data_IF_459738054664
#
_entry.id   IF_459738054664
#
_cell.length_a   1.000
_cell.length_b   1.000
_cell.length_c   1.000
_cell.angle_alpha   90.00
_cell.angle_beta   90.00
_cell.angle_gamma   90.00
#
_symmetry.space_group_name_H-M   'P 1'
#
loop_
_entity.id
_entity.type
_entity.pdbx_description
1 polymer ?
#
# COMPACT_ATOMS: atom_id res chain seq x y z
N UNK A 1 -11.98 25.85 2.76
CA UNK A 1 -12.23 24.36 2.92
C UNK A 1 -10.63 23.30 2.31
N UNK A 2 -9.91 22.58 2.93
CA UNK A 2 -9.04 21.90 1.56
C UNK A 2 -9.65 20.71 1.00
N UNK A 3 -9.76 20.49 -0.26
CA UNK A 3 -10.31 19.53 -0.96
C UNK A 3 -9.07 18.61 -1.68
N UNK A 4 -8.93 17.39 -1.37
CA UNK A 4 -7.87 16.65 -1.75
C UNK A 4 -8.25 15.01 -2.26
N UNK A 5 -7.77 15.49 -3.79
CA UNK A 5 -7.97 14.29 -4.53
C UNK A 5 -7.83 13.14 -4.53
N UNK A 6 -8.74 12.06 -4.31
CA UNK A 6 -8.12 10.63 -4.46
C UNK A 6 -7.90 9.86 -5.35
N UNK A 7 -6.46 9.62 -5.44
CA UNK A 7 -5.95 8.58 -6.58
C UNK A 7 -6.21 7.38 -6.47
N UNK A 8 -7.05 5.77 -6.90
CA UNK A 8 -7.15 5.13 -6.09
C UNK A 8 -7.13 3.94 -7.27
N UNK A 9 -7.41 4.28 -8.35
CA UNK A 9 -6.75 3.11 -9.43
C UNK A 9 -5.82 3.43 -10.10
N UNK A 10 -5.21 2.58 -10.53
CA UNK A 10 -3.71 2.45 -11.56
C UNK A 10 -3.61 3.23 -12.73
N UNK A 11 -4.73 3.71 -13.49
CA UNK A 11 -4.83 5.02 -14.36
C UNK A 11 -4.98 6.44 -13.12
N UNK A 12 -5.54 6.43 -12.29
CA UNK A 12 -5.73 7.43 -11.87
C UNK A 12 -4.37 8.15 -11.54
N UNK A 13 -3.50 7.02 -10.72
CA UNK A 13 -2.68 7.20 -9.93
C UNK A 13 -1.55 7.54 -11.16
N UNK A 14 -1.34 7.27 -12.44
CA UNK A 14 -0.59 6.79 -13.39
C UNK A 14 -0.55 8.91 -14.08
N UNK A 15 -2.16 9.24 -14.18
CA UNK A 15 -2.67 10.52 -14.42
C UNK A 15 -2.79 11.42 -13.11
N UNK A 16 -2.10 11.50 -11.89
CA UNK A 16 -2.33 11.98 -11.20
C UNK A 16 -1.50 13.38 -11.21
N UNK A 17 -0.05 12.98 -11.82
CA UNK A 17 0.51 14.29 -11.90
C UNK A 17 0.23 15.09 -12.99
N UNK A 18 -0.84 15.00 -14.17
CA UNK A 18 -1.05 15.19 -14.76
C UNK A 18 -1.82 16.38 -14.28
N UNK A 19 -3.30 15.55 -14.34
CA UNK A 19 -3.94 16.39 -13.02
C UNK A 19 -3.95 17.41 -12.14
N UNK A 20 -2.80 17.02 -11.41
CA UNK A 20 -2.54 18.17 -9.98
C UNK A 20 -1.43 19.63 -11.08
N UNK A 21 -0.73 19.50 -12.19
CA UNK A 21 0.16 20.17 -13.10
C UNK A 21 -1.18 20.94 -13.61
N UNK A 22 -2.48 20.61 -14.75
CA UNK A 22 -3.93 21.44 -15.17
C UNK A 22 -3.78 22.28 -13.86
N UNK A 23 -4.64 21.48 -12.70
CA UNK A 23 -5.13 22.54 -11.75
C UNK A 23 -4.15 23.60 -11.00
N UNK A 24 -2.80 23.06 -10.78
CA UNK A 24 -1.92 24.30 -10.60
C UNK A 24 -1.93 25.21 -11.67
N UNK A 25 -2.26 25.08 -12.78
CA UNK A 25 -1.92 26.08 -13.52
C UNK A 25 -2.92 27.28 -13.81
N UNK A 26 -4.34 26.66 -13.19
CA UNK A 26 -5.44 27.71 -13.18
C UNK A 26 -5.04 28.46 -12.22
N UNK A 27 -4.86 29.95 -12.05
CA UNK A 27 -4.52 31.27 -10.80
C UNK A 27 -5.59 31.00 -10.23
N UNK A 28 -6.72 31.06 -10.25
CA UNK A 28 -7.93 30.74 -9.51
C UNK A 28 -7.76 29.65 -8.68
N UNK A 29 -7.71 28.18 -8.66
CA UNK A 29 -7.38 27.87 -7.97
C UNK A 29 -5.96 27.30 -6.83
N UNK A 30 -5.07 28.31 -7.56
CA UNK A 30 -3.65 28.39 -6.79
C UNK A 30 -4.22 29.47 -5.88
N UNK A 31 -4.65 30.41 -6.34
CA UNK A 31 -5.05 31.59 -5.35
C UNK A 31 -5.98 30.74 -4.09
N UNK A 32 -7.01 30.44 -4.57
CA UNK A 32 -7.70 29.30 -3.32
C UNK A 32 -6.88 29.01 -2.31
N UNK A 33 -6.21 27.78 -2.70
CA UNK A 33 -5.30 26.72 -1.81
C UNK A 33 -3.94 27.43 -1.26
N UNK A 34 -3.70 28.53 -1.23
CA UNK A 34 -3.44 29.63 -0.52
C UNK A 34 -1.78 28.74 0.08
N UNK A 35 -1.26 28.37 -1.37
CA UNK A 35 0.07 27.50 -1.49
C UNK A 35 0.33 26.27 -0.62
N UNK A 36 -1.10 25.50 0.06
CA UNK A 36 -0.95 24.29 0.15
C UNK A 36 -1.94 23.35 -0.41
N UNK A 37 -1.69 21.87 -0.83
CA UNK A 37 -2.09 20.90 -1.45
C UNK A 37 -1.86 20.31 -0.44
N UNK A 38 -3.50 19.18 -0.66
CA UNK A 38 -3.18 17.79 -0.16
C UNK A 38 -3.80 16.55 -1.21
N UNK A 39 -2.83 15.61 -1.53
CA UNK A 39 -3.11 14.38 -2.35
C UNK A 39 -3.40 13.07 -1.56
N UNK A 40 -4.50 12.43 -1.64
CA UNK A 40 -4.90 11.33 -1.16
C UNK A 40 -4.61 10.08 -1.55
N UNK A 41 -3.72 9.29 -1.54
CA UNK A 41 -3.20 7.99 -2.33
C UNK A 41 -3.80 6.60 -1.72
N UNK A 42 -4.44 6.12 -2.80
CA UNK A 42 -5.57 5.01 -2.42
C UNK A 42 -5.01 3.76 -2.48
N UNK A 43 -4.02 3.65 -1.71
CA UNK A 43 -3.12 1.71 -1.77
C UNK A 43 -4.35 0.57 -1.60
N UNK A 44 -5.23 0.54 -0.92
CA UNK A 44 -5.72 -0.79 -0.87
C UNK A 44 -6.51 -0.79 -2.57
N UNK A 45 -7.44 0.26 -2.74
CA UNK A 45 -7.94 0.42 -3.84
C UNK A 45 -7.47 0.21 -5.24
N UNK A 46 -5.83 0.37 -5.55
CA UNK A 46 -5.60 0.57 -6.93
C UNK A 46 -4.68 -0.70 -6.59
N UNK A 47 -4.22 -1.69 -5.10
CA UNK A 47 -4.37 -2.82 -5.29
C UNK A 47 -5.06 -3.63 -5.75
N UNK A 48 -6.17 -3.56 -5.39
CA UNK A 48 -7.48 -4.24 -6.17
C UNK A 48 -7.71 -4.08 -7.65
N UNK A 49 -7.09 -3.16 -8.13
CA UNK A 49 -7.42 -2.53 -9.35
C UNK A 49 -6.53 -3.46 -10.08
N UNK A 50 -4.91 -3.65 -9.84
CA UNK A 50 -4.17 -4.01 -10.68
C UNK A 50 -2.79 -4.76 -10.27
N UNK A 51 -3.29 -5.37 -8.72
CA UNK A 51 -2.08 -6.32 -8.17
C UNK A 51 -1.35 -5.14 -7.57
N UNK A 52 -0.23 -5.77 -6.38
CA UNK A 52 0.20 -4.86 -5.47
C UNK A 52 1.36 -5.07 -5.51
N UNK A 53 2.40 -5.40 -6.99
CA UNK A 53 3.16 -4.68 -7.19
C UNK A 53 3.13 -3.49 -8.70
N UNK A 54 2.14 -3.53 -9.72
CA UNK A 54 2.17 -2.71 -9.84
C UNK A 54 1.41 -1.28 -9.59
N UNK A 55 0.55 -1.48 -8.44
CA UNK A 55 0.05 -0.49 -8.00
C UNK A 55 1.34 0.24 -6.85
N UNK A 56 1.84 -0.21 -5.99
CA UNK A 56 2.97 0.05 -5.28
C UNK A 56 4.04 1.10 -6.30
N UNK A 57 4.57 0.06 -7.06
CA UNK A 57 5.30 1.10 -8.04
C UNK A 57 4.82 2.26 -8.59
N UNK A 58 3.44 2.14 -9.32
CA UNK A 58 2.78 3.41 -10.00
C UNK A 58 2.55 4.32 -8.39
N UNK A 59 2.35 4.13 -7.50
CA UNK A 59 2.07 5.31 -5.79
C UNK A 59 3.63 5.99 -5.89
N UNK A 60 4.70 5.08 -6.03
CA UNK A 60 5.95 5.61 -5.75
C UNK A 60 6.13 6.48 -7.18
N UNK A 61 5.79 6.04 -8.25
CA UNK A 61 6.09 7.01 -9.23
C UNK A 61 5.18 8.48 -9.37
N UNK A 62 4.15 8.27 -8.52
CA UNK A 62 2.71 9.35 -8.39
C UNK A 62 3.63 10.43 -7.74
N UNK A 63 3.85 9.65 -6.38
CA UNK A 63 4.60 10.72 -5.48
C UNK A 63 5.43 11.47 -6.10
N UNK A 64 6.65 10.35 -6.24
CA UNK A 64 8.37 11.14 -7.30
C UNK A 64 7.45 12.31 -7.67
N UNK A 65 6.28 12.29 -8.63
CA UNK A 65 6.35 13.01 -9.89
C UNK A 65 5.82 14.53 -9.32
N UNK A 66 4.67 14.10 -8.47
CA UNK A 66 3.66 15.17 -7.47
C UNK A 66 4.39 15.80 -6.62
N UNK A 67 5.39 15.54 -5.64
CA UNK A 67 6.65 16.19 -5.09
C UNK A 67 7.27 17.21 -6.10
N UNK A 68 7.74 16.92 -7.18
CA UNK A 68 8.24 17.36 -8.10
C UNK A 68 7.42 18.70 -8.38
N UNK A 69 6.72 18.35 -8.84
CA UNK A 69 5.50 19.49 -9.59
C UNK A 69 4.95 20.19 -8.63
N UNK A 70 4.62 20.38 -7.62
CA UNK A 70 4.81 21.10 -6.57
C UNK A 70 5.36 22.08 -5.68
N UNK A 71 6.69 21.08 -5.83
CA UNK A 71 8.00 21.91 -5.43
C UNK A 71 8.30 22.97 -6.53
N UNK A 72 8.24 22.85 -7.80
CA UNK A 72 8.31 24.17 -9.21
C UNK A 72 7.45 24.76 -8.64
N UNK A 73 6.27 24.63 -8.20
CA UNK A 73 4.85 25.32 -8.53
C UNK A 73 4.89 26.37 -7.34
N UNK A 74 6.21 25.84 -6.13
CA UNK A 74 5.70 26.64 -5.14
C UNK A 74 4.75 26.35 -3.90
N UNK A 75 4.13 25.21 -3.91
CA UNK A 75 3.52 24.32 -3.41
C UNK A 75 3.52 23.38 -2.04
N UNK A 76 3.05 23.48 -1.11
CA UNK A 76 3.54 22.62 0.14
C UNK A 76 2.55 21.51 -0.17
N UNK A 77 3.17 20.60 -0.25
CA UNK A 77 2.53 19.22 -0.53
C UNK A 77 2.46 18.29 0.57
N UNK A 78 0.89 17.89 1.31
CA UNK A 78 0.57 16.87 2.33
C UNK A 78 0.36 15.46 1.17
N UNK A 79 0.89 14.84 1.49
CA UNK A 79 0.50 13.23 0.94
C UNK A 79 -0.22 12.71 2.25
N UNK A 80 -1.49 12.45 1.48
CA UNK A 80 -2.97 11.56 2.92
C UNK A 80 -2.35 9.89 2.39
N UNK A 81 -1.84 9.69 3.26
CA UNK A 81 -1.76 8.31 3.12
C UNK A 81 -3.26 7.53 3.43
N UNK A 82 -3.80 6.71 2.32
CA UNK A 82 -5.43 6.10 2.86
C UNK A 82 -4.99 4.75 2.93
N UNK A 83 -6.34 3.93 3.71
CA UNK A 83 -6.02 2.57 4.52
C UNK A 83 -5.35 1.85 3.48
N UNK A 84 -4.18 0.85 3.73
CA UNK A 84 -3.21 0.03 3.77
C UNK A 84 -2.02 -0.17 3.38
N UNK A 85 -1.28 -0.76 2.35
CA UNK A 85 -0.06 -0.45 2.29
C UNK A 85 1.07 -0.79 3.47
N UNK A 86 2.09 -0.82 3.69
CA UNK A 86 3.28 -1.30 4.85
C UNK A 86 3.01 -0.26 5.67
N UNK A 87 2.73 0.94 5.24
CA UNK A 87 2.64 2.32 6.40
C UNK A 87 1.41 2.10 7.42
N UNK A 88 0.61 1.44 7.13
CA UNK A 88 -0.68 1.05 8.10
C UNK A 88 -0.42 -0.15 8.97
N UNK A 89 0.53 -0.76 8.96
CA UNK A 89 1.01 -2.05 9.75
C UNK A 89 1.32 -1.87 11.02
N UNK A 90 1.65 -0.40 11.34
CA UNK A 90 2.27 -0.37 13.00
C UNK A 90 3.86 -0.69 13.51
N UNK A 91 4.44 -0.24 14.43
CA UNK A 91 5.80 -0.87 15.15
C UNK A 91 6.73 -1.13 13.47
N UNK A 92 7.88 -1.35 14.46
CA UNK A 92 8.85 -1.14 13.20
C UNK A 92 8.98 -0.90 11.54
N UNK A 93 8.04 -2.08 11.09
CA UNK A 93 7.61 -1.98 9.73
C UNK A 93 6.94 -0.36 9.14
N UNK A 94 6.05 0.08 10.08
CA UNK A 94 5.54 1.73 9.60
C UNK A 94 6.72 2.31 9.64
N UNK A 95 7.70 2.30 10.43
CA UNK A 95 8.86 3.06 10.74
C UNK A 95 9.49 2.95 9.52
N UNK A 96 9.78 1.83 9.12
CA UNK A 96 10.71 1.44 7.25
C UNK A 96 10.20 1.55 6.12
N UNK A 97 8.70 1.68 6.14
CA UNK A 97 7.94 1.78 5.10
C UNK A 97 8.16 3.30 5.04
N UNK A 98 7.82 4.45 6.08
CA UNK A 98 7.84 5.92 6.01
C UNK A 98 9.40 6.56 5.53
N UNK A 99 10.26 5.81 5.79
CA UNK A 99 12.11 5.85 5.30
C UNK A 99 11.92 5.17 4.17
N UNK A 100 10.95 4.57 3.63
CA UNK A 100 11.35 4.13 1.97
C UNK A 100 10.25 4.95 1.17
N UNK A 101 9.69 5.85 1.29
CA UNK A 101 9.09 6.72 0.43
C UNK A 101 9.88 7.67 -0.44
N UNK A 102 9.27 8.31 -1.56
CA UNK A 102 10.61 9.20 -2.33
C UNK A 102 10.83 10.40 -1.54
N UNK A 103 11.37 10.96 -1.85
CA UNK A 103 12.83 12.12 -1.57
C UNK A 103 11.27 12.85 -1.37
N UNK A 104 11.50 13.62 0.07
CA UNK A 104 10.68 14.98 0.16
C UNK A 104 8.80 14.32 0.39
N UNK A 105 8.61 12.83 0.70
CA UNK A 105 7.29 12.83 0.84
C UNK A 105 6.50 12.98 1.90
N UNK A 106 7.19 13.31 2.95
CA UNK A 106 7.22 14.09 4.66
C UNK A 106 7.49 15.27 5.05
N UNK A 107 7.60 16.08 3.69
CA UNK A 107 8.39 17.62 4.35
C UNK A 107 7.19 18.36 4.47
N UNK A 108 5.75 17.97 4.12
CA UNK A 108 4.10 18.74 4.45
C UNK A 108 3.91 17.62 5.37
N UNK A 109 4.51 16.98 5.75
CA UNK A 109 3.85 16.16 7.08
C UNK A 109 3.59 14.72 6.71
N UNK A 110 3.33 14.05 8.47
CA UNK A 110 2.40 12.74 7.72
C UNK A 110 1.29 12.68 8.56
N UNK A 111 0.58 12.48 7.06
CA UNK A 111 -0.67 12.40 7.24
C UNK A 111 -1.81 10.62 6.84
N UNK A 112 -2.09 10.16 7.69
CA UNK A 112 -2.07 8.50 7.61
C UNK A 112 -3.38 7.79 7.99
N UNK A 113 -4.27 7.27 7.44
CA UNK A 113 -5.30 6.48 7.59
C UNK A 113 -5.40 5.41 8.58
N UNK A 114 -5.51 5.55 9.68
CA UNK A 114 -4.81 4.25 11.00
C UNK A 114 -6.28 3.48 10.45
N UNK A 115 -6.03 2.12 10.33
CA UNK A 115 -7.06 0.78 10.33
C UNK A 115 -7.89 0.94 11.84
N UNK A 116 -9.28 0.58 12.02
CA UNK A 116 -10.03 0.49 13.45
C UNK A 116 -9.32 -0.95 13.58
N UNK A 117 -8.90 -2.07 13.02
CA UNK A 117 -8.79 -3.07 13.35
C UNK A 117 -7.30 -3.25 13.99
N UNK A 118 -6.47 -1.91 13.76
CA UNK A 118 -5.08 -1.63 14.32
C UNK A 118 -5.14 -0.28 15.73
N UNK A 119 -5.87 0.21 15.88
CA UNK A 119 -6.10 1.06 16.81
C UNK A 119 -6.35 0.30 17.85
N UNK A 120 -6.29 -0.35 18.60
CA UNK A 120 -5.92 -1.58 19.63
C UNK A 120 -4.63 -1.91 20.36
N UNK A 121 -3.63 -1.84 19.00
CA UNK A 121 -2.41 -2.15 18.84
C UNK A 121 -1.58 -1.02 19.30
N UNK A 122 -1.77 0.12 18.47
CA UNK A 122 -0.90 1.34 18.31
C UNK A 122 -1.13 2.47 19.21
N UNK A 123 -2.68 2.29 19.79
CA UNK A 123 -3.37 3.35 20.91
C UNK A 123 -4.03 2.63 22.04
N UNK A 124 -4.52 1.87 21.98
CA UNK A 124 -5.30 0.77 23.62
C UNK A 124 -4.59 0.89 24.38
N UNK A 125 -3.31 1.66 25.11
CA UNK A 125 -2.47 1.77 26.18
C UNK A 125 -1.79 2.96 25.94
N UNK A 126 -1.99 4.27 27.10
CA UNK A 126 -0.41 5.04 26.84
C UNK A 126 0.35 4.59 26.26
N UNK A 127 1.05 3.69 27.12
CA UNK A 127 2.85 3.42 26.80
C UNK A 127 2.79 3.06 25.00
N UNK A 128 1.90 2.33 24.88
CA UNK A 128 1.71 1.69 23.18
C UNK A 128 1.42 3.23 22.79
N UNK A 129 0.92 4.27 22.77
CA UNK A 129 0.47 5.23 22.36
C UNK A 129 1.70 6.33 22.10
N UNK A 130 2.66 6.25 23.08
CA UNK A 130 3.80 7.27 23.27
C UNK A 130 4.70 6.05 21.94
N UNK A 131 4.81 5.09 22.10
CA UNK A 131 5.65 4.19 21.45
C UNK A 131 5.19 4.24 20.37
N UNK A 132 4.00 4.26 19.23
CA UNK A 132 3.55 4.88 18.13
C UNK A 132 3.74 5.90 17.74
N UNK A 133 3.48 7.13 18.40
CA UNK A 133 3.83 8.47 17.93
C UNK A 133 5.37 8.45 18.23
N UNK A 134 6.31 7.94 18.59
CA UNK A 134 7.94 8.42 18.77
C UNK A 134 8.28 7.80 17.46
N UNK A 135 7.57 6.33 17.12
CA UNK A 135 7.61 5.92 15.75
C UNK A 135 7.76 6.65 14.54
N UNK A 136 6.85 7.44 14.40
CA UNK A 136 6.17 8.22 13.58
C UNK A 136 7.02 9.56 13.78
N UNK A 137 6.86 10.14 14.34
CA UNK A 137 8.12 11.01 15.13
C UNK A 137 9.66 10.96 14.13
N UNK A 138 10.22 9.89 14.61
CA UNK A 138 11.59 9.41 14.40
C UNK A 138 11.40 9.64 12.86
N UNK A 139 10.38 8.24 12.26
CA UNK A 139 10.32 8.62 10.76
C UNK A 139 10.57 9.72 9.93
N UNK A 140 9.56 10.39 10.18
CA UNK A 140 9.45 11.88 10.04
C UNK A 140 10.78 12.72 9.63
N UNK A 141 11.52 12.89 11.16
CA UNK A 141 13.08 13.39 11.21
C UNK A 141 13.88 12.80 10.09
N UNK A 142 13.89 11.94 10.06
CA UNK A 142 14.83 10.81 9.74
C UNK A 142 15.08 10.91 8.24
N UNK A 143 13.52 10.55 7.66
CA UNK A 143 13.29 10.60 6.19
C UNK A 143 13.37 12.08 5.68
N UNK A 144 13.47 13.17 6.41
CA UNK A 144 13.09 14.84 5.93
C UNK A 144 14.98 14.98 5.87
N UNK A 145 15.77 14.67 6.62
CA UNK A 145 17.40 14.84 6.96
C UNK A 145 18.19 13.98 6.03
N UNK A 146 18.15 12.57 6.19
CA UNK A 146 18.68 11.38 5.76
C UNK A 146 17.37 10.90 4.71
N UNK A 147 17.14 11.59 3.40
CA UNK A 147 16.33 10.92 2.26
C UNK A 147 16.98 9.60 2.13
N UNK A 148 15.86 8.64 1.63
CA UNK A 148 16.48 7.70 0.97
C UNK A 148 17.12 7.71 -0.90
N UNK A 149 18.18 6.84 -0.86
CA UNK A 149 18.77 7.35 -2.49
C UNK A 149 17.94 7.39 -3.40
N UNK A 150 17.58 7.94 -4.46
CA UNK A 150 17.30 7.49 -5.72
C UNK A 150 17.19 6.58 -6.59
N UNK A 151 16.51 5.81 -7.03
CA UNK A 151 16.49 4.45 -7.22
C UNK A 151 17.51 4.25 -8.97
N UNK A 152 17.88 3.58 -9.11
CA UNK A 152 19.15 3.62 -10.44
C UNK A 152 18.18 3.79 -11.74
N UNK A 153 18.52 3.82 -12.69
CA UNK A 153 17.73 3.88 -14.20
C UNK A 153 17.22 2.65 -14.73
N UNK A 154 18.13 1.67 -14.28
CA UNK A 154 17.88 0.02 -14.44
C UNK A 154 17.39 -0.58 -13.30
N UNK A 155 17.14 0.09 -12.36
CA UNK A 155 16.47 -0.68 -11.53
C UNK A 155 14.71 0.02 -11.93
N UNK A 156 14.78 1.09 -12.66
CA UNK A 156 13.05 1.68 -12.52
C UNK A 156 12.57 0.46 -13.97
N UNK A 157 13.44 0.30 -14.73
CA UNK A 157 12.74 -0.61 -15.65
C UNK A 157 12.61 -1.70 -15.58
N UNK A 158 13.43 -2.44 -14.58
CA UNK A 158 13.11 -3.73 -14.01
C UNK A 158 11.26 -3.43 -13.17
N UNK A 159 11.14 -2.49 -12.52
CA UNK A 159 10.02 -2.18 -11.80
C UNK A 159 8.85 -2.01 -13.03
N UNK A 160 9.16 -0.70 -14.12
CA UNK A 160 8.10 -1.60 -15.33
C UNK A 160 7.47 -2.57 -15.86
N UNK A 161 9.09 -3.11 -15.90
CA UNK A 161 8.39 -5.24 -16.71
C UNK A 161 7.84 -5.26 -15.47
N UNK A 162 8.59 -5.71 -14.07
CA UNK A 162 7.48 -6.13 -13.37
C UNK A 162 6.36 -5.44 -12.85
N UNK A 163 5.97 -4.13 -13.05
CA UNK A 163 4.47 -3.61 -13.20
C UNK A 163 3.27 -4.20 -14.03
N UNK A 164 4.40 -3.92 -15.43
CA UNK A 164 2.91 -4.97 -16.23
C UNK A 164 3.06 -6.51 -15.84
N UNK A 165 3.84 -7.33 -15.80
CA UNK A 165 3.53 -8.40 -16.02
C UNK A 165 2.64 -9.21 -14.69
N UNK A 166 2.82 -8.05 -13.80
CA UNK A 166 2.06 -8.54 -12.67
C UNK A 166 0.96 -8.47 -12.58
N UNK A 167 0.41 -7.29 -13.09
CA UNK A 167 -0.79 -6.83 -13.62
C UNK A 167 -1.34 -7.35 -14.43
N UNK A 168 -0.85 -7.94 -15.93
CA UNK A 168 -1.58 -8.95 -16.54
C UNK A 168 -1.82 -9.94 -15.82
N UNK A 169 -0.89 -10.66 -15.10
CA UNK A 169 -1.16 -12.17 -14.27
C UNK A 169 -2.83 -11.65 -13.19
N UNK A 170 -2.58 -10.74 -12.55
CA UNK A 170 -3.86 -10.50 -11.39
C UNK A 170 -5.00 -10.21 -12.59
N UNK A 171 -5.05 -9.16 -13.25
CA UNK A 171 -6.18 -9.35 -14.14
C UNK A 171 -6.75 -10.36 -15.02
N UNK A 172 -5.76 -11.43 -15.50
CA UNK A 172 -6.05 -12.03 -15.75
C UNK A 172 -7.03 -13.42 -15.24
N UNK A 173 -6.82 -13.34 -13.80
CA UNK A 173 -7.16 -14.31 -13.20
C UNK A 173 -8.69 -13.36 -12.36
N UNK A 174 -8.68 -12.17 -11.89
CA UNK A 174 -9.36 -11.68 -11.32
C UNK A 174 -10.03 -11.28 -12.05
N UNK A 175 -10.18 -10.39 -13.32
CA UNK A 175 -11.51 -10.18 -14.05
C UNK A 175 -11.55 -10.86 -15.31
N UNK A 176 -10.72 -11.69 -15.67
CA UNK A 176 -11.05 -12.66 -17.46
C UNK A 176 -10.88 -13.81 -17.28
N UNK A 177 -10.59 -14.81 -16.31
CA UNK A 177 -10.81 -15.89 -15.71
C UNK A 177 -12.49 -15.36 -14.90
N UNK A 178 -13.18 -16.50 -15.91
CA UNK A 178 -14.76 -16.60 -15.82
C UNK A 178 -14.92 -17.70 -14.78
N UNK A 179 -14.03 -18.35 -13.98
CA UNK A 179 -14.19 -19.07 -12.79
C UNK A 179 -13.80 -18.59 -11.59
N UNK A 180 -13.42 -17.51 -11.88
CA UNK A 180 -13.09 -16.73 -10.57
C UNK A 180 -14.31 -16.47 -9.42
N UNK A 181 -15.30 -15.73 -10.10
CA UNK A 181 -16.22 -15.13 -9.15
C UNK A 181 -17.09 -16.41 -8.55
N UNK A 182 -17.20 -17.49 -9.14
CA UNK A 182 -17.81 -18.79 -8.92
C UNK A 182 -16.87 -19.44 -7.42
N UNK A 183 -15.82 -19.12 -7.57
CA UNK A 183 -14.68 -19.78 -7.02
C UNK A 183 -14.33 -19.06 -5.64
N UNK A 184 -14.54 -18.19 -6.13
CA UNK A 184 -14.41 -17.43 -4.85
C UNK A 184 -15.39 -16.84 -3.69
N UNK A 185 -16.98 -16.90 -4.59
CA UNK A 185 -17.63 -16.97 -3.20
C UNK A 185 -18.13 -18.01 -2.52
N UNK A 186 -17.58 -19.51 -3.38
CA UNK A 186 -17.85 -20.53 -2.55
C UNK A 186 -16.69 -21.00 -1.67
N UNK A 187 -15.51 -20.31 -1.49
CA UNK A 187 -14.26 -20.65 -0.90
C UNK A 187 -14.06 -19.82 -0.01
N UNK A 188 -14.70 -18.62 0.30
CA UNK A 188 -14.69 -17.42 1.07
C UNK A 188 -15.92 -17.26 1.41
N UNK A 189 -16.02 -16.76 2.96
CA UNK A 189 -16.99 -16.42 3.74
C UNK A 189 -17.74 -15.38 2.94
N UNK A 190 -17.44 -14.55 2.27
CA UNK A 190 -17.85 -13.34 1.29
C UNK A 190 -19.36 -12.89 1.13
N UNK A 191 -19.96 -13.66 1.54
CA UNK A 191 -21.82 -13.59 1.08
C UNK A 191 -22.30 -13.29 2.16
N UNK A 192 -21.49 -13.97 3.69
CA UNK A 192 -22.33 -14.03 4.84
C UNK A 192 -21.45 -12.92 5.56
N UNK A 193 -20.19 -12.40 5.31
CA UNK A 193 -19.88 -11.17 5.67
C UNK A 193 -20.47 -9.85 5.60
N UNK A 194 -21.24 -10.46 4.29
CA UNK A 194 -22.42 -9.09 4.21
C UNK A 194 -23.86 -8.96 4.13
N UNK A 195 -23.85 -9.53 4.96
CA UNK A 195 -25.29 -10.64 5.37
C UNK A 195 -25.26 -9.79 7.22
N UNK A 196 -24.14 -10.20 7.74
CA UNK A 196 -23.36 -9.81 9.42
C UNK A 196 -23.60 -8.73 9.68
N UNK A 197 -24.08 -8.29 10.69
CA UNK A 197 -24.12 -6.23 11.39
C UNK A 197 -22.69 -6.05 11.64
N UNK A 198 -21.89 -6.71 10.92
CA UNK A 198 -20.17 -6.32 11.54
C UNK A 198 -20.09 -4.79 11.28
N UNK A 199 -20.60 -4.21 9.78
CA UNK A 199 -20.10 -2.62 9.87
C UNK A 199 -21.34 -1.88 9.29
N UNK A 200 -21.44 -0.69 9.33
CA UNK A 200 -22.65 0.49 9.31
C UNK A 200 -22.70 0.80 7.41
N UNK A 201 -21.71 -0.08 7.07
CA UNK A 201 -21.93 0.14 5.32
C UNK A 201 -21.90 -1.21 4.62
N UNK A 202 -22.57 -0.84 3.56
CA UNK A 202 -23.12 -2.17 2.87
C UNK A 202 -22.12 -2.53 1.43
N UNK A 203 -21.96 -3.97 1.63
CA UNK A 203 -20.36 -4.81 1.39
C UNK A 203 -20.58 -4.19 -0.61
N UNK A 204 -21.34 -3.61 -0.79
CA UNK A 204 -21.43 -3.15 -2.27
C UNK A 204 -22.00 -1.72 -2.91
N UNK A 205 -21.27 -1.42 -3.46
CA UNK A 205 -22.10 0.16 -3.80
C UNK A 205 -22.68 0.03 -4.57
N UNK A 206 -23.45 -1.23 -5.40
CA UNK A 206 -24.64 -1.32 -6.50
C UNK A 206 -25.20 -2.44 -6.59
N UNK A 207 -26.55 -2.94 -6.80
CA UNK A 207 -27.33 -3.51 -6.52
C UNK A 207 -27.26 -4.37 -7.74
N UNK A 208 -26.90 -3.88 -9.01
CA UNK A 208 -27.25 -4.26 -10.27
C UNK A 208 -26.55 -4.56 -10.92
N UNK A 209 -24.92 -4.70 -10.82
CA UNK A 209 -23.72 -5.18 -11.30
C UNK A 209 -23.17 -6.47 -10.91
N UNK A 210 -24.31 -7.53 -11.14
CA UNK A 210 -24.09 -9.15 -10.18
C UNK A 210 -22.58 -9.76 -10.84
N UNK A 211 -21.49 -9.05 -11.22
CA UNK A 211 -20.81 -9.95 -12.12
C UNK A 211 -19.33 -9.60 -11.77
N UNK A 212 -18.84 -8.55 -11.10
CA UNK A 212 -17.66 -8.36 -10.95
C UNK A 212 -17.08 -7.88 -9.41
N UNK A 213 -15.84 -8.59 -9.09
CA UNK A 213 -14.96 -8.82 -7.54
C UNK A 213 -14.54 -6.70 -7.83
N UNK A 214 -14.34 -5.59 -8.76
CA UNK A 214 -14.18 -4.89 -8.90
C UNK A 214 -14.84 -3.70 -7.98
N UNK A 215 -16.19 -4.25 -7.84
CA UNK A 215 -17.65 -3.18 -7.63
C UNK A 215 -17.50 -3.21 -5.81
N UNK A 216 -16.86 -3.98 -4.72
CA UNK A 216 -16.39 -4.88 -3.83
C UNK A 216 -15.54 -3.45 -2.90
N UNK A 217 -15.92 -2.74 -1.83
CA UNK A 217 -14.94 -2.59 -1.16
C UNK A 217 -13.71 -3.35 -0.47
N UNK A 218 -12.31 -2.29 -0.40
CA UNK A 218 -11.42 -2.58 -0.22
C UNK A 218 -11.37 -3.57 1.18
N UNK A 219 -12.25 -3.22 2.15
CA UNK A 219 -12.06 -3.92 3.32
C UNK A 219 -13.11 -5.44 3.61
N UNK A 220 -13.80 -5.61 2.57
CA UNK A 220 -14.28 -7.08 2.78
C UNK A 220 -13.95 -7.77 1.86
N UNK A 221 -12.67 -7.85 1.14
CA UNK A 221 -12.01 -7.99 0.53
C UNK A 221 -10.35 -8.99 1.03
N UNK A 222 -10.28 -7.85 2.29
CA UNK A 222 -9.64 -8.52 3.16
C UNK A 222 -9.74 -9.51 4.51
N UNK A 223 -10.96 -9.27 4.42
CA UNK A 223 -11.36 -9.99 5.33
C UNK A 223 -11.86 -11.21 5.28
N UNK A 224 -12.58 -11.90 3.95
CA UNK A 224 -12.22 -12.71 3.29
C UNK A 224 -10.82 -13.75 2.84
N UNK A 225 -10.39 -13.21 2.95
CA UNK A 225 -8.80 -13.56 3.10
C UNK A 225 -8.34 -14.12 4.43
N UNK A 226 -8.74 -15.15 4.65
CA UNK A 226 -8.26 -15.97 6.00
C UNK A 226 -7.35 -17.56 6.01
N UNK A 227 -6.84 -17.93 6.75
CA UNK A 227 -5.46 -18.51 6.50
C UNK A 227 -5.15 -20.09 5.27
N UNK A 228 -6.23 -20.70 5.38
CA UNK A 228 -6.67 -21.90 4.63
C UNK A 228 -6.11 -22.11 3.12
N UNK A 229 -6.65 -20.63 2.45
CA UNK A 229 -6.18 -19.76 1.21
C UNK A 229 -5.08 -19.57 0.73
N UNK A 230 -4.00 -19.10 1.87
CA UNK A 230 -3.08 -18.53 1.70
C UNK A 230 -1.59 -18.72 0.32
N UNK A 231 -1.83 -20.31 0.27
CA UNK A 231 -0.87 -20.68 -0.84
C UNK A 231 -0.80 -20.30 -2.38
N UNK A 232 -1.75 -20.22 -2.21
CA UNK A 232 -2.54 -20.16 -3.77
C UNK A 232 -3.04 -18.66 -4.11
N UNK A 233 -3.18 -17.61 -3.14
CA UNK A 233 -3.42 -16.43 -3.93
C UNK A 233 -2.63 -15.20 -3.47
N UNK A 234 -1.35 -15.83 -1.89
CA UNK A 234 -0.13 -15.11 -2.19
C UNK A 234 0.77 -16.28 -3.24
N UNK A 235 1.07 -17.01 -3.64
CA UNK A 235 1.64 -17.76 -5.03
C UNK A 235 1.12 -16.70 -5.82
N UNK A 236 0.14 -16.19 -6.66
CA UNK A 236 -0.14 -15.51 -7.23
C UNK A 236 0.44 -14.13 -7.32
N UNK A 237 0.99 -13.50 -6.42
CA UNK A 237 1.64 -12.43 -6.16
C UNK A 237 3.00 -12.20 -6.12
N UNK A 238 3.65 -13.36 -6.35
CA UNK A 238 5.07 -13.21 -6.05
C UNK A 238 5.72 -14.07 -7.25
N UNK A 239 5.08 -15.71 -7.46
CA UNK A 239 5.66 -16.54 -8.10
C UNK A 239 6.27 -16.49 -10.19
N UNK A 240 4.88 -15.47 -10.41
CA UNK A 240 5.41 -15.50 -11.94
C UNK A 240 6.41 -14.39 -12.52
N UNK A 241 6.51 -13.20 -11.69
CA UNK A 241 7.17 -12.57 -12.19
C UNK A 241 8.90 -12.68 -11.98
N UNK A 242 8.73 -13.38 -10.69
CA UNK A 242 10.59 -14.02 -10.60
C UNK A 242 10.67 -15.47 -11.46
N UNK A 243 9.72 -15.83 -12.02
CA UNK A 243 10.17 -16.78 -12.73
C UNK A 243 10.64 -16.96 -13.73
N UNK A 244 10.14 -15.81 -14.29
CA UNK A 244 10.64 -15.24 -16.07
C UNK A 244 11.96 -15.03 -16.07
N UNK A 245 12.54 -14.61 -15.27
CA UNK A 245 13.63 -14.17 -15.34
C UNK A 245 14.91 -15.19 -14.82
N UNK A 246 14.52 -16.26 -14.16
CA UNK A 246 15.60 -17.63 -13.64
C UNK A 246 16.08 -18.57 -13.96
N UNK A 247 16.03 -18.17 -15.72
CA UNK A 247 16.64 -18.46 -17.19
C UNK A 247 17.80 -17.42 -17.15
N UNK A 248 18.00 -16.79 -16.88
CA UNK A 248 19.08 -15.66 -17.03
C UNK A 248 19.83 -15.08 -16.11
N UNK A 249 19.99 -15.32 -15.31
CA UNK A 249 20.16 -14.35 -13.92
C UNK A 249 21.74 -15.52 -12.63
N UNK A 250 21.64 -16.53 -13.10
CA UNK A 250 23.15 -17.09 -12.39
C UNK A 250 24.01 -16.26 -12.37
N UNK A 251 24.54 -15.22 -13.41
CA UNK A 251 25.69 -14.39 -13.47
C UNK A 251 26.04 -13.13 -12.47
N UNK A 252 24.98 -12.81 -11.44
CA UNK A 252 24.90 -11.22 -11.25
C UNK A 252 24.97 -11.61 -9.86
N UNK A 253 25.82 -11.92 -8.90
CA UNK A 253 25.88 -11.70 -7.55
C UNK A 253 26.51 -10.20 -7.23
N UNK A 254 25.24 -10.30 -6.13
CA UNK A 254 25.15 -8.46 -5.74
C UNK A 254 23.74 -7.95 -4.94
N UNK A 255 23.81 -8.16 -3.34
CA UNK A 255 23.36 -7.82 -2.60
C UNK A 255 22.05 -6.79 -3.40
N UNK A 256 20.54 -7.10 -3.08
CA UNK A 256 20.03 -5.84 -3.40
C UNK A 256 18.97 -4.95 -2.14
N UNK A 257 19.56 -4.00 -1.77
CA UNK A 257 18.99 -3.33 -0.31
C UNK A 257 17.42 -2.31 -0.93
N UNK A 258 17.25 -2.23 0.17
CA UNK A 258 15.81 -1.28 0.25
C UNK A 258 15.09 -1.18 -0.31
N UNK A 259 14.62 -1.25 -1.01
CA UNK A 259 13.66 -1.32 -2.13
C UNK A 259 12.33 -2.25 -2.01
N UNK A 260 13.09 -3.71 -1.47
CA UNK A 260 12.44 -4.62 -0.63
C UNK A 260 11.75 -4.88 0.56
N UNK A 261 12.10 -3.24 1.02
CA UNK A 261 11.36 -3.60 2.34
C UNK A 261 9.48 -3.21 2.32
N UNK A 262 8.91 -2.44 0.85
CA UNK A 262 7.66 -2.51 0.00
C UNK A 262 7.80 -3.81 -0.29
N UNK A 263 8.37 -5.06 -0.27
CA UNK A 263 8.20 -5.93 -0.89
C UNK A 263 8.35 -7.86 0.38
N UNK A 264 9.14 -7.46 1.27
CA UNK A 264 9.65 -8.15 2.17
C UNK A 264 8.65 -9.25 3.46
N UNK A 265 7.38 -8.31 3.66
CA UNK A 265 6.67 -8.40 5.01
C UNK A 265 5.87 -9.77 4.77
N UNK A 266 6.25 -10.64 3.80
CA UNK A 266 5.13 -12.06 3.45
C UNK A 266 6.07 -13.00 4.31
N UNK A 267 7.17 -12.68 4.94
CA UNK A 267 7.89 -14.02 5.20
C UNK A 267 7.46 -14.27 6.70
N UNK A 268 7.06 -13.71 7.99
CA UNK A 268 7.73 -13.51 9.25
C UNK A 268 5.74 -13.98 9.83
N UNK A 269 4.41 -14.43 9.15
CA UNK A 269 3.51 -14.71 9.80
C UNK A 269 3.08 -16.10 10.25
N UNK A 270 3.99 -16.79 10.44
CA UNK A 270 4.44 -18.30 10.61
C UNK A 270 4.79 -18.86 11.73
N UNK A 271 5.94 -18.27 12.69
CA UNK A 271 6.39 -18.98 13.58
C UNK A 271 6.71 -18.02 14.80
N UNK A 272 5.60 -17.51 15.29
CA UNK A 272 5.04 -16.76 16.12
C UNK A 272 4.73 -17.83 17.52
N UNK A 273 4.39 -19.66 17.02
CA UNK A 273 4.03 -20.02 18.10
C UNK A 273 4.78 -21.37 18.39
N UNK A 274 6.06 -21.17 19.42
CA UNK A 274 6.89 -22.18 20.28
C UNK A 274 6.90 -21.35 21.56
N UNK A 275 5.90 -21.51 22.75
CA UNK A 275 5.97 -21.70 23.64
C UNK A 275 7.40 -21.89 24.32
N UNK A 276 8.27 -20.31 24.93
CA UNK A 276 9.28 -20.91 25.78
C UNK A 276 8.78 -20.99 27.35
N UNK A 277 8.64 -22.21 27.62
CA UNK A 277 8.41 -22.59 28.78
C UNK A 277 9.55 -21.66 30.31
N UNK A 278 9.00 -21.15 31.24
CA UNK A 278 10.19 -20.68 32.27
C UNK A 278 10.67 -22.00 33.11
N UNK A 279 12.34 -21.66 32.60
CA UNK A 279 13.07 -22.56 33.90
C UNK A 279 13.14 -22.50 34.97
N UNK A 280 12.39 -23.06 35.63
CA UNK A 280 12.30 -22.88 37.25
C UNK A 280 13.92 -23.23 37.80
N UNK A 281 14.51 -22.13 38.12
CA UNK A 281 15.80 -22.57 38.97
C UNK A 281 16.24 -21.89 40.14
N UNK A 282 15.61 -22.14 41.37
CA UNK A 282 16.08 -22.04 42.88
C UNK A 282 17.47 -22.63 42.78
N UNK A 283 18.52 -21.92 43.61
CA UNK A 283 19.34 -22.29 44.14
C UNK A 283 19.68 -23.07 44.96
N UNK A 284 21.11 -23.57 44.96
CA UNK A 284 21.80 -24.95 45.03
C UNK A 284 22.14 -26.05 44.12
#
# INVERSE_FOLDING_TARGET
MPVAPLFETLDDLNNANDVMTQLLNIDWYRGLIQGKQMVMIGYSDSAKDAGVMAASWAQYQAQDALIKTCEKAGIELTLFHGRGGSIGRGGAPAHAALLSQPPGSLKGGLRVTEQGEMIRFKYGLPEITVSSLSLYTGAILEANLLPPPEPKESWRRIMDELSVISCDVYRGYVRENKDFVPYFRSATPEQELGKLPLGSRPAKTSPNRRRRVTTRHSVDLRLDAKPSDAPRLAGCRYGAAKSGRRRQTERAGGYVPRLAILLDASRHAGDGLRQSRPVAGGIL
#
